data_IF_908858130561
#
_entry.id   IF_908858130561
#
_cell.length_a   1.000
_cell.length_b   1.000
_cell.length_c   1.000
_cell.angle_alpha   90.00
_cell.angle_beta   90.00
_cell.angle_gamma   90.00
#
_symmetry.space_group_name_H-M   'P 1'
#
loop_
_entity.id
_entity.type
_entity.pdbx_description
1 polymer ?
#
# COMPACT_ATOMS: atom_id res chain seq x y z
N UNK A 1 -13.24 -20.40 -1.96
CA UNK A 1 -12.83 -20.45 -1.25
C UNK A 1 -14.15 -21.09 -0.17
N UNK A 2 -13.61 -21.85 0.71
CA UNK A 2 -14.49 -22.71 1.73
C UNK A 2 -15.19 -21.13 2.82
N UNK A 3 -16.19 -21.10 3.14
CA UNK A 3 -16.64 -19.83 4.33
C UNK A 3 -15.72 -20.46 5.47
N UNK A 4 -15.90 -19.93 6.40
CA UNK A 4 -14.75 -19.82 7.95
C UNK A 4 -15.96 -20.70 8.63
N UNK A 5 -15.14 -21.50 9.27
CA UNK A 5 -15.78 -22.56 10.35
C UNK A 5 -15.21 -21.22 12.20
N UNK A 6 -16.05 -20.86 12.18
CA UNK A 6 -16.61 -19.95 13.48
C UNK A 6 -17.54 -20.60 13.84
N UNK A 7 -17.26 -20.40 15.10
CA UNK A 7 -18.69 -20.75 16.18
C UNK A 7 -19.52 -19.41 16.74
N UNK A 8 -18.56 -18.58 16.56
CA UNK A 8 -18.82 -17.04 16.90
C UNK A 8 -18.28 -15.66 16.19
N UNK A 9 -19.16 -16.21 14.65
CA UNK A 9 -18.94 -15.19 13.49
C UNK A 9 -18.82 -13.55 13.86
N UNK A 10 -17.73 -12.75 13.61
CA UNK A 10 -17.58 -11.92 13.95
C UNK A 10 -16.42 -10.80 13.39
N UNK A 11 -16.14 -9.55 13.57
CA UNK A 11 -15.06 -8.84 13.05
C UNK A 11 -14.29 -9.04 14.11
N UNK A 12 -13.00 -9.61 13.89
CA UNK A 12 -11.59 -9.84 14.95
C UNK A 12 -10.29 -8.52 14.59
N UNK A 13 -10.52 -8.38 15.46
CA UNK A 13 -8.98 -6.77 15.56
C UNK A 13 -8.38 -7.47 16.32
N UNK A 14 -6.97 -7.40 16.02
CA UNK A 14 -5.75 -7.45 16.92
C UNK A 14 -5.15 -6.76 16.71
N UNK A 15 -3.71 -6.99 18.13
CA UNK A 15 -3.33 -6.00 17.87
C UNK A 15 -1.67 -6.87 18.79
N UNK A 16 -0.65 -6.64 18.54
CA UNK A 16 0.97 -7.12 19.29
C UNK A 16 2.00 -6.15 18.61
N UNK A 17 2.87 -5.97 19.62
CA UNK A 17 3.87 -4.96 19.34
C UNK A 17 5.37 -5.74 18.22
N UNK A 18 5.88 -5.04 17.68
CA UNK A 18 6.72 -5.89 16.60
C UNK A 18 8.05 -6.91 17.70
N UNK A 19 8.25 -5.98 18.48
CA UNK A 19 9.49 -6.08 19.92
C UNK A 19 9.04 -7.29 20.08
N UNK A 20 7.59 -7.67 20.51
CA UNK A 20 6.91 -8.50 21.52
C UNK A 20 7.30 -9.91 20.54
N UNK A 21 7.28 -9.64 18.91
CA UNK A 21 6.60 -10.78 18.18
C UNK A 21 7.68 -11.43 17.77
N UNK A 22 8.78 -10.85 17.18
CA UNK A 22 10.52 -10.96 17.45
C UNK A 22 11.40 -10.46 18.41
N UNK A 23 12.02 -11.28 18.83
CA UNK A 23 13.17 -10.50 19.58
C UNK A 23 14.48 -10.08 18.96
N UNK A 24 14.58 -10.33 17.58
CA UNK A 24 15.31 -9.60 17.18
C UNK A 24 15.53 -8.28 16.16
N UNK A 25 13.80 -7.90 16.26
CA UNK A 25 13.71 -6.73 16.00
C UNK A 25 14.63 -5.06 16.77
N UNK A 26 15.20 -4.45 15.81
CA UNK A 26 16.04 -3.15 16.97
C UNK A 26 15.21 -1.85 16.19
N UNK A 27 15.45 -0.44 17.38
CA UNK A 27 14.95 0.66 17.02
C UNK A 27 16.37 1.16 16.19
N UNK A 28 15.90 2.52 15.37
CA UNK A 28 16.56 3.20 14.68
C UNK A 28 16.62 4.22 15.09
N UNK A 29 17.23 5.59 15.96
CA UNK A 29 16.34 6.62 16.25
C UNK A 29 16.67 7.36 15.57
N UNK A 30 18.13 7.62 14.42
CA UNK A 30 18.59 8.54 13.75
C UNK A 30 17.42 8.68 12.22
N UNK A 31 16.52 7.85 12.36
CA UNK A 31 15.61 7.73 11.66
C UNK A 31 13.73 7.73 11.87
N UNK A 32 13.83 8.02 13.28
CA UNK A 32 12.79 8.04 13.99
C UNK A 32 12.13 6.69 13.45
N UNK A 33 12.63 5.48 13.79
CA UNK A 33 12.07 4.16 13.77
C UNK A 33 12.47 3.75 15.01
N UNK A 34 11.58 4.02 15.99
CA UNK A 34 11.37 3.55 17.51
C UNK A 34 9.95 2.72 18.26
N UNK A 35 10.65 1.98 18.97
CA UNK A 35 9.95 1.07 19.73
C UNK A 35 8.83 2.03 20.52
N UNK A 36 8.92 2.99 21.05
CA UNK A 36 8.50 3.99 22.05
C UNK A 36 8.19 3.06 23.19
N UNK A 37 7.84 3.66 24.46
CA UNK A 37 7.40 3.28 26.00
C UNK A 37 5.94 2.53 25.80
N UNK A 38 5.81 1.33 27.08
CA UNK A 38 4.47 1.01 26.98
C UNK A 38 3.37 1.56 27.24
N UNK A 39 3.53 3.50 27.49
CA UNK A 39 2.47 4.02 27.88
C UNK A 39 1.98 4.99 26.15
N UNK A 40 3.29 4.67 24.94
CA UNK A 40 2.70 5.36 23.88
C UNK A 40 3.76 4.11 22.96
N UNK A 41 3.65 2.97 22.87
CA UNK A 41 3.74 2.06 21.91
C UNK A 41 3.99 2.51 20.49
N UNK A 42 5.14 2.64 20.10
CA UNK A 42 5.21 3.12 18.14
C UNK A 42 5.46 1.55 17.27
N UNK A 43 5.51 0.42 17.88
CA UNK A 43 5.63 -0.43 17.43
C UNK A 43 4.44 -1.14 17.17
N UNK A 44 3.75 -0.83 17.41
CA UNK A 44 2.38 -2.02 17.54
C UNK A 44 1.45 -2.00 15.78
N UNK A 45 1.48 -3.17 15.69
CA UNK A 45 0.69 -4.34 14.61
C UNK A 45 -0.70 -4.22 14.57
N UNK A 46 -1.39 -4.49 13.69
CA UNK A 46 -2.53 -4.09 13.64
C UNK A 46 -3.62 -5.44 12.58
N UNK A 47 -4.05 -6.25 12.88
CA UNK A 47 -4.48 -6.85 11.74
C UNK A 47 -6.41 -7.09 12.42
N UNK A 48 -7.08 -7.45 10.74
CA UNK A 48 -8.51 -7.33 10.97
C UNK A 48 -9.03 -8.60 9.88
N UNK A 49 -9.78 -9.26 10.27
CA UNK A 49 -10.87 -10.16 9.09
C UNK A 49 -12.36 -10.65 9.99
N UNK A 50 -12.88 -10.27 9.17
CA UNK A 50 -14.34 -10.58 9.51
C UNK A 50 -14.50 -11.65 8.68
N UNK A 51 -15.05 -12.79 9.82
CA UNK A 51 -15.73 -13.87 9.63
C UNK A 51 -16.77 -14.29 9.24
N UNK A 52 -17.99 -13.32 9.45
CA UNK A 52 -19.21 -13.39 8.73
C UNK A 52 -18.83 -13.24 7.11
N UNK A 53 -18.18 -12.83 7.01
CA UNK A 53 -17.76 -12.39 5.10
C UNK A 53 -17.20 -13.66 4.83
N UNK A 54 -17.93 -14.34 3.39
CA UNK A 54 -16.69 -14.95 2.73
C UNK A 54 -15.55 -15.00 2.17
N UNK A 55 -14.50 -15.54 2.72
CA UNK A 55 -12.92 -15.39 1.97
C UNK A 55 -12.73 -15.29 1.01
N UNK A 56 -11.56 -14.79 0.39
CA UNK A 56 -11.46 -14.32 -0.76
C UNK A 56 -10.11 -14.96 -0.38
N UNK A 57 -9.37 -15.13 0.21
CA UNK A 57 -7.82 -15.48 0.43
C UNK A 57 -6.93 -15.19 -0.17
N UNK A 58 -6.88 -13.90 0.28
CA UNK A 58 -6.01 -12.64 -0.03
C UNK A 58 -5.43 -11.71 1.34
N UNK A 59 -4.74 -11.36 1.36
CA UNK A 59 -4.28 -10.94 2.36
C UNK A 59 -3.73 -8.87 1.97
N UNK A 60 -4.34 -7.98 2.71
CA UNK A 60 -3.79 -6.98 2.60
C UNK A 60 -2.40 -6.47 3.35
N UNK A 61 -1.44 -6.66 3.12
CA UNK A 61 -0.50 -5.42 3.93
C UNK A 61 -0.92 -3.79 3.70
N UNK A 62 -1.05 -3.06 4.76
CA UNK A 62 -0.94 -1.98 4.43
C UNK A 62 0.09 -0.74 5.03
N UNK A 63 0.58 -0.24 4.64
CA UNK A 63 2.15 0.56 4.73
C UNK A 63 1.85 2.11 5.11
N UNK A 64 1.15 2.22 5.83
CA UNK A 64 0.91 3.96 6.68
C UNK A 64 0.26 3.72 7.67
N UNK A 65 -0.12 4.62 8.48
CA UNK A 65 -0.31 4.42 9.84
C UNK A 65 -2.32 3.78 9.95
N UNK A 66 -2.22 3.27 10.88
CA UNK A 66 -3.60 2.62 10.97
C UNK A 66 -4.80 2.81 10.65
N UNK A 67 -5.88 2.47 9.45
CA UNK A 67 -6.78 2.86 9.03
C UNK A 67 -7.78 2.01 9.84
N UNK A 68 -8.65 1.84 10.90
CA UNK A 68 -9.63 1.34 10.94
C UNK A 68 -10.92 1.30 9.73
N UNK A 69 -10.68 2.57 9.15
CA UNK A 69 -11.90 2.45 7.99
C UNK A 69 -12.11 1.91 6.98
N UNK A 70 -10.68 1.69 6.80
CA UNK A 70 -10.15 1.14 5.05
C UNK A 70 -9.93 -0.25 5.86
N UNK A 71 -9.92 -0.89 7.18
CA UNK A 71 -9.68 -2.69 7.62
C UNK A 71 -11.37 -3.08 7.51
N UNK A 72 -12.20 -1.62 7.82
CA UNK A 72 -13.76 -2.56 8.23
C UNK A 72 -14.10 -2.86 6.09
N UNK A 73 -13.50 -2.07 5.17
CA UNK A 73 -14.31 -2.00 3.95
C UNK A 73 -13.47 -2.97 3.33
N UNK A 74 -12.20 -3.44 3.55
CA UNK A 74 -11.11 -4.61 3.37
C UNK A 74 -12.02 -5.82 3.75
N UNK A 75 -11.86 -5.96 5.14
CA UNK A 75 -13.07 -7.35 5.05
C UNK A 75 -14.59 -7.56 5.06
N UNK A 76 -14.97 -5.99 4.76
CA UNK A 76 -16.41 -6.42 3.83
C UNK A 76 -16.40 -6.99 2.77
N UNK A 77 -15.25 -6.74 1.70
CA UNK A 77 -14.89 -7.11 0.85
C UNK A 77 -14.45 -9.02 0.53
N UNK A 78 -14.15 -9.23 2.12
CA UNK A 78 -13.73 -10.93 2.16
C UNK A 78 -11.98 -10.52 2.07
N UNK A 79 -11.39 -9.48 2.47
CA UNK A 79 -10.12 -9.49 2.51
C UNK A 79 -9.66 -10.09 4.35
N UNK A 80 -8.44 -10.46 4.58
CA UNK A 80 -7.52 -9.67 5.54
C UNK A 80 -6.77 -8.85 5.39
N UNK A 81 -6.50 -7.91 6.74
CA UNK A 81 -5.94 -6.94 6.15
C UNK A 81 -4.68 -7.08 7.69
N UNK A 82 -3.29 -6.66 7.35
CA UNK A 82 -2.85 -6.18 8.71
C UNK A 82 -1.71 -5.06 8.40
N UNK A 83 -1.49 -3.94 8.97
CA UNK A 83 -0.66 -2.71 9.23
C UNK A 83 0.57 -3.15 10.26
N UNK A 84 1.98 -3.44 9.29
CA UNK A 84 3.23 -3.51 10.09
C UNK A 84 3.95 -1.77 10.85
N UNK A 85 4.54 -2.11 11.71
CA UNK A 85 5.49 -1.07 11.78
C UNK A 85 6.71 -1.44 10.95
N UNK A 86 6.71 -0.08 10.05
CA UNK A 86 8.38 -0.04 9.57
C UNK A 86 9.09 1.36 9.10
N UNK A 87 9.96 1.07 8.56
CA UNK A 87 11.21 2.54 8.53
C UNK A 87 10.11 3.32 7.87
N UNK A 88 9.42 3.83 8.17
CA UNK A 88 8.77 4.84 7.08
C UNK A 88 8.91 6.70 7.16
N UNK A 89 9.88 6.87 8.40
CA UNK A 89 9.85 9.03 8.33
C UNK A 89 11.50 8.91 8.12
N UNK A 90 12.25 7.91 7.28
CA UNK A 90 13.02 8.73 6.71
C UNK A 90 13.46 9.89 5.88
N UNK A 91 12.46 9.74 5.64
CA UNK A 91 12.21 11.19 4.20
C UNK A 91 13.08 12.23 4.56
N UNK A 92 13.03 12.83 5.86
CA UNK A 92 13.98 14.09 6.40
C UNK A 92 15.21 13.98 6.75
N UNK A 93 15.78 12.97 6.61
CA UNK A 93 17.31 12.25 7.42
C UNK A 93 17.99 11.94 5.85
N UNK A 94 17.20 11.30 5.35
CA UNK A 94 17.82 10.04 4.48
C UNK A 94 18.19 10.73 2.67
N UNK A 95 18.62 10.69 1.74
CA UNK A 95 19.03 11.17 0.61
C UNK A 95 18.92 12.79 0.81
N UNK A 96 19.32 13.65 1.64
CA UNK A 96 19.66 15.14 1.97
C UNK A 96 21.02 15.29 1.52
N UNK A 97 21.45 17.01 1.19
CA UNK A 97 19.96 18.03 0.60
C UNK A 97 19.48 17.50 -0.94
N UNK A 98 20.09 15.91 -1.64
CA UNK A 98 19.71 15.62 -2.59
C UNK A 98 20.24 14.07 -2.84
N UNK A 99 19.45 13.44 -3.31
CA UNK A 99 19.67 11.93 -3.96
C UNK A 99 21.12 11.79 -4.41
N UNK A 100 21.53 10.34 -3.80
CA UNK A 100 23.54 10.75 -4.39
C UNK A 100 22.77 10.32 -5.71
N UNK A 101 22.26 9.23 -6.43
CA UNK A 101 21.99 9.11 -8.05
C UNK A 101 20.67 8.88 -7.87
N UNK A 102 19.84 8.89 -9.26
CA UNK A 102 18.39 8.67 -10.08
C UNK A 102 17.82 7.14 -9.03
N UNK A 103 18.74 6.40 -8.06
CA UNK A 103 17.75 5.28 -7.55
C UNK A 103 18.03 5.59 -5.97
N UNK A 104 18.99 6.52 -5.09
CA UNK A 104 19.29 6.69 -4.27
C UNK A 104 17.76 6.54 -2.86
N UNK A 105 17.30 7.23 -3.16
CA UNK A 105 15.25 6.89 -2.54
C UNK A 105 14.60 5.57 -2.55
N UNK A 106 14.95 5.17 -4.31
CA UNK A 106 14.20 3.75 -4.74
C UNK A 106 15.56 2.50 -3.50
N UNK A 107 16.41 2.71 -3.42
CA UNK A 107 17.27 1.88 -2.63
C UNK A 107 16.52 2.09 -0.94
N UNK A 108 16.74 3.26 -0.49
CA UNK A 108 15.88 3.13 0.92
C UNK A 108 15.07 2.56 1.00
N UNK A 109 13.39 2.83 -0.27
CA UNK A 109 12.34 2.00 0.13
C UNK A 109 12.90 0.98 0.17
N UNK A 110 13.45 0.06 -0.53
CA UNK A 110 13.56 -1.45 -0.91
C UNK A 110 14.18 -1.67 0.53
N UNK A 111 15.00 -1.10 1.19
CA UNK A 111 15.77 -1.56 2.23
C UNK A 111 14.59 -1.47 3.30
N UNK A 112 13.61 -0.61 3.55
CA UNK A 112 12.63 -0.12 4.59
C UNK A 112 11.67 -1.44 4.22
N UNK A 113 11.26 -1.44 3.11
CA UNK A 113 10.62 -2.97 2.87
C UNK A 113 10.86 -4.51 3.39
N UNK A 114 12.23 -4.75 3.12
CA UNK A 114 12.95 -5.82 3.05
C UNK A 114 14.06 -6.53 4.17
N UNK A 115 14.60 -5.06 4.68
CA UNK A 115 15.34 -5.66 5.53
C UNK A 115 16.63 -6.18 5.48
N UNK A 116 17.16 -5.83 3.74
CA UNK A 116 18.34 -6.18 2.81
C UNK A 116 18.84 -5.14 2.76
N UNK A 117 20.16 -4.98 3.02
CA UNK A 117 21.15 -4.04 2.51
C UNK A 117 21.08 -3.74 0.70
N UNK A 118 20.78 -2.18 0.66
CA UNK A 118 20.80 -2.15 -1.18
C UNK A 118 20.72 -0.70 -0.79
N UNK A 119 21.22 0.09 0.08
CA UNK A 119 21.25 1.83 0.28
C UNK A 119 22.71 1.84 1.34
N UNK A 120 23.13 2.72 0.72
CA UNK A 120 24.71 3.28 1.68
C UNK A 120 24.21 3.98 3.01
N UNK A 121 23.15 4.91 2.89
CA UNK A 121 22.88 5.43 3.91
C UNK A 121 21.45 4.90 5.18
N UNK A 122 20.79 3.43 4.79
CA UNK A 122 20.40 2.91 5.79
C UNK A 122 21.07 1.27 5.80
N UNK A 123 20.70 0.85 7.14
CA UNK A 123 21.77 -0.59 7.83
C UNK A 123 20.73 -1.16 8.32
N UNK A 124 19.48 -1.44 7.35
CA UNK A 124 17.75 -1.80 8.47
C UNK A 124 18.99 -3.60 8.42
N UNK A 125 18.52 -4.17 9.46
CA UNK A 125 18.60 -5.73 9.90
C UNK A 125 17.23 -6.61 9.38
N UNK A 126 17.47 -7.36 8.01
CA UNK A 126 15.90 -8.54 8.13
C UNK A 126 15.13 -8.46 8.90
N UNK A 127 15.15 -9.03 10.61
CA UNK A 127 14.04 -8.50 11.09
C UNK A 127 12.89 -7.07 11.12
N UNK A 128 13.72 -6.02 10.68
CA UNK A 128 13.03 -4.86 10.77
C UNK A 128 12.65 -4.65 9.64
N UNK A 129 12.32 -5.10 8.52
CA UNK A 129 12.08 -5.01 7.30
C UNK A 129 10.51 -5.25 7.33
N UNK A 130 9.59 -4.42 6.36
CA UNK A 130 8.22 -4.29 6.97
C UNK A 130 7.50 -6.09 5.99
N UNK A 131 8.34 -7.14 5.24
CA UNK A 131 8.37 -8.12 4.74
C UNK A 131 8.06 -8.71 5.98
N UNK A 132 9.21 -9.13 6.89
CA UNK A 132 9.60 -10.04 7.96
C UNK A 132 8.68 -9.49 9.07
N UNK A 133 8.53 -8.49 9.30
CA UNK A 133 7.52 -8.42 10.60
C UNK A 133 6.36 -8.51 9.69
N UNK A 134 5.45 -8.76 9.20
CA UNK A 134 4.82 -9.07 7.79
C UNK A 134 4.36 -10.60 8.63
N UNK A 135 5.38 -11.36 8.48
CA UNK A 135 5.32 -12.60 8.11
C UNK A 135 5.63 -13.17 9.40
N UNK A 136 6.18 -12.31 10.61
CA UNK A 136 5.81 -12.90 12.43
C UNK A 136 4.55 -12.32 12.45
N UNK A 137 4.12 -11.39 12.46
CA UNK A 137 2.29 -11.38 12.74
C UNK A 137 1.83 -11.87 12.32
N UNK A 138 1.76 -12.47 11.28
CA UNK A 138 0.58 -14.02 9.99
C UNK A 138 1.28 -14.89 11.10
N UNK A 139 2.18 -15.49 11.88
CA UNK A 139 2.35 -16.90 12.45
C UNK A 139 1.81 -16.62 13.60
N UNK A 140 1.59 -15.19 14.28
CA UNK A 140 0.89 -14.98 15.55
C UNK A 140 -0.22 -14.78 15.41
N UNK A 141 -0.55 -14.50 14.67
CA UNK A 141 -2.45 -14.69 14.09
C UNK A 141 -2.99 -15.90 14.10
N UNK A 142 -1.69 -16.26 12.95
CA UNK A 142 -2.45 -17.72 12.65
C UNK A 142 -2.38 -19.03 14.10
N UNK A 143 -1.71 -18.70 15.09
CA UNK A 143 -1.77 -19.44 16.74
C UNK A 143 -3.23 -18.70 17.17
N UNK A 144 -3.18 -17.21 17.62
CA UNK A 144 -4.54 -16.42 18.33
C UNK A 144 -5.00 -16.13 17.61
N UNK A 145 -5.72 -16.72 16.53
CA UNK A 145 -7.08 -16.10 16.01
C UNK A 145 -6.88 -17.38 14.90
N UNK A 146 -7.23 -19.05 15.05
CA UNK A 146 -7.32 -19.96 14.33
C UNK A 146 -8.58 -19.89 13.27
N UNK A 147 -9.24 -19.24 13.99
CA UNK A 147 -11.00 -18.93 13.12
C UNK A 147 -10.83 -17.83 11.84
N UNK A 148 -9.74 -17.19 11.88
CA UNK A 148 -9.36 -16.23 10.44
C UNK A 148 -8.92 -17.10 9.34
N UNK A 149 -8.08 -18.16 9.84
CA UNK A 149 -7.32 -19.07 8.54
C UNK A 149 -6.36 -17.91 8.20
N UNK A 150 -5.70 -17.65 9.55
CA UNK A 150 -4.38 -17.06 9.10
C UNK A 150 -2.97 -17.93 8.09
N UNK A 151 -3.07 -18.58 8.54
CA UNK A 151 -1.98 -19.69 8.01
C UNK A 151 -2.13 -20.07 6.64
N UNK A 152 -3.11 -19.89 6.14
CA UNK A 152 -3.25 -19.52 4.19
C UNK A 152 -2.56 -19.19 3.70
N UNK A 153 -1.97 -17.73 4.51
CA UNK A 153 -0.77 -16.63 3.87
C UNK A 153 0.56 -17.15 4.32
N UNK A 154 0.61 -18.27 4.80
CA UNK A 154 2.08 -19.01 4.74
C UNK A 154 2.56 -19.70 3.95
N UNK A 155 4.02 -19.91 3.18
CA UNK A 155 4.75 -21.28 2.37
C UNK A 155 3.95 -22.44 3.52
N UNK A 156 3.82 -23.85 2.65
CA UNK A 156 4.35 -24.91 3.33
C UNK A 156 5.16 -25.23 5.09
N UNK A 157 6.10 -24.31 4.60
CA UNK A 157 7.33 -24.84 5.70
C UNK A 157 7.49 -23.50 6.71
N UNK A 158 6.08 -22.30 6.37
CA UNK A 158 6.07 -21.17 7.26
C UNK A 158 7.03 -20.63 7.82
N UNK A 159 7.95 -20.21 6.42
CA UNK A 159 9.29 -19.55 7.02
C UNK A 159 9.18 -18.09 5.86
N UNK A 160 7.90 -18.17 4.82
CA UNK A 160 7.72 -17.15 4.32
C UNK A 160 6.27 -16.88 3.47
N UNK A 161 5.53 -15.72 3.41
CA UNK A 161 4.71 -15.38 3.36
C UNK A 161 4.62 -15.60 1.55
N UNK A 162 3.25 -16.13 1.38
CA UNK A 162 2.80 -16.24 -0.09
C UNK A 162 2.64 -15.38 -0.74
N UNK A 163 3.41 -14.46 -1.20
CA UNK A 163 3.14 -12.92 -1.82
C UNK A 163 2.02 -12.91 -3.05
N UNK A 164 2.30 -14.51 -3.69
CA UNK A 164 0.87 -14.74 -4.13
C UNK A 164 -1.18 -14.37 -4.21
N UNK A 165 -1.01 -14.30 -2.66
CA UNK A 165 -2.23 -14.39 -2.10
C UNK A 165 -1.76 -12.36 -1.44
N UNK A 166 -0.59 -11.78 -1.66
CA UNK A 166 -0.14 -10.97 -0.54
C UNK A 166 -0.57 -9.53 -1.72
N UNK A 167 -1.37 -8.81 -1.18
CA UNK A 167 -1.76 -7.24 -1.89
C UNK A 167 -0.80 -6.16 -0.78
N UNK A 168 -0.34 -5.27 -1.63
CA UNK A 168 0.58 -4.71 -0.90
C UNK A 168 0.01 -3.17 -1.52
N UNK A 169 -0.57 -2.68 -0.31
CA UNK A 169 -1.00 -0.97 -0.45
C UNK A 169 -0.65 0.05 0.67
N UNK A 170 -0.65 1.30 0.28
CA UNK A 170 -0.55 2.28 0.62
C UNK A 170 -0.60 3.52 0.21
N UNK A 171 -0.28 5.08 1.24
CA UNK A 171 -1.03 5.96 0.43
C UNK A 171 0.27 7.05 0.75
N UNK A 172 0.44 8.13 -0.12
CA UNK A 172 1.41 8.35 0.10
C UNK A 172 2.93 7.96 0.11
N UNK A 173 3.87 8.23 1.12
CA UNK A 173 5.02 7.28 1.32
C UNK A 173 4.84 5.96 1.04
N UNK A 174 3.93 5.34 1.90
CA UNK A 174 2.96 3.41 1.93
C UNK A 174 3.27 3.20 0.28
N UNK A 175 2.22 4.41 -0.41
CA UNK A 175 1.86 3.97 -1.63
C UNK A 175 3.39 3.90 -2.66
N UNK A 176 4.57 4.64 -2.36
CA UNK A 176 5.82 4.99 -3.16
C UNK A 176 6.04 3.93 -2.62
N UNK A 177 6.68 3.11 -1.38
CA UNK A 177 7.54 1.90 -0.90
C UNK A 177 6.60 0.82 -1.70
N UNK A 178 5.23 0.61 -1.42
CA UNK A 178 4.78 -0.74 -1.92
C UNK A 178 4.83 -0.59 -3.38
N UNK A 179 4.53 0.14 -4.34
CA UNK A 179 5.26 0.73 -5.61
C UNK A 179 6.82 -0.04 -5.94
N UNK A 180 7.37 0.36 -5.35
CA UNK A 180 9.30 0.16 -4.84
C UNK A 180 9.51 -1.58 -4.74
N UNK A 181 8.56 -1.84 -3.70
CA UNK A 181 9.03 -3.43 -3.05
C UNK A 181 7.93 -4.07 -4.58
N UNK A 182 6.88 -4.17 -5.03
CA UNK A 182 6.60 -4.85 -6.36
C UNK A 182 7.48 -4.83 -7.18
N UNK A 183 8.63 -3.87 -7.79
CA UNK A 183 9.54 -4.58 -8.39
C UNK A 183 10.15 -5.60 -8.58
N UNK A 184 10.57 -5.46 -7.04
CA UNK A 184 11.68 -6.30 -6.38
C UNK A 184 10.86 -7.55 -6.12
N UNK A 185 9.87 -8.05 -5.34
CA UNK A 185 9.15 -8.79 -4.86
C UNK A 185 7.61 -8.90 -5.61
N UNK A 186 6.87 -10.21 -6.60
CA UNK A 186 6.44 -10.35 -7.27
C UNK A 186 5.15 -10.52 -6.31
N UNK A 187 3.91 -9.81 -6.26
CA UNK A 187 2.83 -9.65 -5.01
C UNK A 187 1.73 -10.39 -5.66
N UNK A 188 0.55 -10.47 -5.58
CA UNK A 188 -0.98 -10.77 -6.18
C UNK A 188 -1.62 -9.56 -6.72
N UNK A 189 -1.49 -8.29 -6.54
CA UNK A 189 -1.80 -7.10 -6.15
C UNK A 189 -1.00 -5.82 -5.85
N UNK A 190 -1.00 -4.50 -6.41
CA UNK A 190 -0.72 -3.14 -5.48
C UNK A 190 -1.70 -2.18 -5.68
N UNK A 191 -2.08 -1.76 -4.42
CA UNK A 191 -2.93 -0.38 -4.34
C UNK A 191 -2.55 0.62 -4.09
N UNK A 192 -2.14 1.41 -4.80
CA UNK A 192 -1.70 2.85 -4.27
C UNK A 192 -2.80 4.02 -4.27
N UNK A 193 -2.31 4.68 -3.22
CA UNK A 193 -3.53 6.04 -3.19
C UNK A 193 -2.33 7.40 -2.98
N UNK A 194 -2.86 8.35 -3.44
CA UNK A 194 -2.02 9.45 -3.64
C UNK A 194 -0.37 9.41 -4.02
N UNK A 195 -0.33 8.38 -4.62
CA UNK A 195 1.61 8.11 -5.17
C UNK A 195 1.39 7.37 -6.04
N UNK A 196 2.63 6.61 -6.53
CA UNK A 196 3.95 6.92 -6.17
C UNK A 196 4.56 8.31 -6.52
N UNK A 197 5.26 8.93 -5.15
CA UNK A 197 6.30 10.17 -5.42
C UNK A 197 7.78 9.36 -5.92
N UNK A 198 8.55 10.28 -5.76
CA UNK A 198 10.06 10.33 -6.17
C UNK A 198 10.04 10.82 -8.04
N UNK A 199 9.54 12.03 -8.14
CA UNK A 199 9.46 12.35 -9.39
C UNK A 199 11.23 12.94 -9.71
N UNK A 200 11.80 12.82 -8.84
CA UNK A 200 13.59 13.12 -9.07
C UNK A 200 13.89 11.86 -8.88
N UNK A 201 13.43 10.61 -9.27
CA UNK A 201 13.88 9.32 -9.20
C UNK A 201 13.99 8.60 -10.30
N UNK A 202 14.24 7.33 -10.99
CA UNK A 202 14.40 6.55 -11.86
C UNK A 202 14.15 5.00 -11.77
N UNK A 203 14.07 4.64 -10.52
CA UNK A 203 13.35 3.43 -10.20
C UNK A 203 12.08 3.08 -10.30
N UNK A 204 11.37 3.78 -10.80
CA UNK A 204 9.77 3.60 -11.63
C UNK A 204 10.04 2.87 -12.84
N UNK A 205 10.89 3.07 -13.32
CA UNK A 205 11.45 2.37 -14.43
C UNK A 205 12.18 1.03 -14.58
N UNK A 206 12.74 -0.13 -13.54
CA UNK A 206 12.92 -0.82 -13.27
C UNK A 206 12.42 -1.41 -13.53
N UNK A 207 12.81 -2.66 -14.30
CA UNK A 207 12.28 -4.14 -14.21
C UNK A 207 11.33 -4.51 -13.18
N UNK A 208 10.05 -5.42 -13.28
CA UNK A 208 8.89 -4.89 -12.13
C UNK A 208 8.48 -6.99 -12.32
N UNK A 209 9.04 -7.50 -11.23
CA UNK A 209 8.74 -8.77 -10.56
C UNK A 209 7.23 -8.85 -10.49
N UNK A 210 6.51 -7.85 -10.18
CA UNK A 210 4.96 -7.87 -10.45
C UNK A 210 4.83 -7.14 -11.65
N UNK A 211 3.77 -8.11 -12.53
CA UNK A 211 3.08 -7.31 -14.00
C UNK A 211 2.19 -6.02 -13.49
N UNK A 212 2.83 -5.38 -14.89
CA UNK A 212 2.19 -3.96 -14.51
C UNK A 212 0.68 -3.76 -14.14
N UNK A 213 -0.44 -5.12 -15.11
CA UNK A 213 -1.75 -5.03 -15.13
C UNK A 213 -2.32 -5.53 -13.25
N UNK A 214 -1.15 -5.78 -12.11
CA UNK A 214 -1.64 -5.88 -11.03
C UNK A 214 -1.60 -4.76 -10.45
N UNK A 215 -1.05 -3.46 -10.71
CA UNK A 215 -0.64 -2.38 -9.76
C UNK A 215 -1.81 -1.35 -10.61
N UNK A 216 -2.44 -0.69 -9.59
CA UNK A 216 -3.92 0.30 -9.70
C UNK A 216 -3.24 1.46 -8.81
N UNK A 217 -3.25 2.66 -9.01
CA UNK A 217 -2.95 4.12 -8.62
C UNK A 217 -4.91 4.70 -8.30
N UNK A 218 -4.82 5.89 -7.52
CA UNK A 218 -6.35 6.59 -7.20
C UNK A 218 -5.25 7.26 -6.55
N UNK A 219 -5.59 8.72 -6.91
CA UNK A 219 -5.44 10.23 -6.59
C UNK A 219 -6.54 11.45 -7.02
N UNK A 220 -6.57 12.34 -6.25
CA UNK A 220 -7.03 13.35 -6.14
C UNK A 220 -6.60 14.43 -7.25
N UNK A 221 -7.04 15.43 -7.88
CA UNK A 221 -6.19 15.91 -9.38
C UNK A 221 -5.74 17.23 -8.33
N UNK A 222 -6.26 17.92 -7.46
CA UNK A 222 -5.80 19.10 -6.47
C UNK A 222 -4.70 18.31 -5.43
N UNK A 223 -4.28 16.87 -5.26
CA UNK A 223 -3.34 16.67 -4.92
C UNK A 223 -2.09 17.04 -5.21
N UNK A 224 -1.22 17.39 -4.46
CA UNK A 224 0.31 18.55 -4.88
C UNK A 224 1.40 17.77 -5.58
N UNK A 225 1.19 15.96 -5.47
CA UNK A 225 1.64 15.38 -6.40
C UNK A 225 1.11 15.00 -7.91
N UNK A 226 -0.15 15.31 -7.84
CA UNK A 226 -0.86 15.09 -9.17
C UNK A 226 -0.76 16.63 -9.89
N UNK A 227 -0.74 17.74 -9.18
CA UNK A 227 -0.19 19.29 -9.69
C UNK A 227 0.83 19.13 -10.15
N UNK A 228 1.78 18.34 -9.08
CA UNK A 228 3.44 18.35 -10.15
C UNK A 228 3.71 17.28 -11.12
N UNK A 229 2.76 16.76 -11.34
CA UNK A 229 3.34 15.48 -12.56
C UNK A 229 3.91 14.46 -12.00
N UNK A 230 4.20 14.12 -10.74
CA UNK A 230 4.78 12.95 -9.85
C UNK A 230 3.97 11.80 -10.34
N UNK A 231 2.46 11.82 -10.13
CA UNK A 231 1.55 10.64 -9.87
C UNK A 231 1.70 10.10 -11.48
N UNK A 232 1.09 11.03 -12.43
CA UNK A 232 1.21 10.71 -13.82
C UNK A 232 2.79 10.00 -14.35
N UNK A 233 3.31 11.00 -14.18
CA UNK A 233 4.79 10.56 -14.63
C UNK A 233 4.67 9.08 -13.96
N UNK A 234 4.61 8.48 -12.80
CA UNK A 234 5.11 7.62 -12.43
C UNK A 234 4.27 6.31 -12.46
N UNK A 235 3.01 6.91 -12.78
CA UNK A 235 1.88 5.22 -13.23
C UNK A 235 2.74 5.37 -14.94
N UNK A 236 2.77 6.39 -15.50
CA UNK A 236 3.53 5.89 -17.15
C UNK A 236 5.63 5.17 -17.08
N UNK A 237 6.11 5.22 -16.35
CA UNK A 237 6.93 4.50 -16.04
C UNK A 237 6.65 3.29 -14.82
N UNK A 238 5.33 2.96 -14.44
CA UNK A 238 4.92 1.88 -14.40
C UNK A 238 4.53 1.11 -15.03
N UNK A 239 4.00 1.89 -15.94
CA UNK A 239 3.89 1.34 -17.75
C UNK A 239 2.03 1.14 -17.34
N UNK A 240 1.23 1.59 -16.41
CA UNK A 240 0.05 1.57 -16.38
C UNK A 240 -0.82 2.10 -17.23
N UNK A 241 -0.44 2.63 -18.35
CA UNK A 241 -1.23 3.02 -19.79
C UNK A 241 -1.29 2.22 -20.41
N UNK A 242 -0.90 1.25 -20.59
CA UNK A 242 -0.85 0.29 -21.20
C UNK A 242 -1.93 -1.13 -20.83
N UNK A 243 -3.04 -0.36 -19.89
CA UNK A 243 -3.92 -0.94 -19.25
C UNK A 243 -5.58 -0.16 -18.70
N UNK A 244 -4.95 0.34 -19.67
CA UNK A 244 -6.38 1.51 -19.82
C UNK A 244 -6.41 3.18 -19.32
N UNK A 245 -7.19 4.03 -20.00
CA UNK A 245 -6.80 5.68 -19.67
C UNK A 245 -6.88 6.04 -18.34
N UNK A 246 -6.50 7.19 -17.90
CA UNK A 246 -6.88 8.16 -16.29
C UNK A 246 -8.37 8.49 -16.92
N UNK A 247 -9.22 7.69 -15.81
CA UNK A 247 -10.91 7.44 -15.80
C UNK A 247 -10.92 8.67 -13.91
N UNK A 248 -11.93 9.11 -14.49
CA UNK A 248 -12.52 10.58 -13.40
C UNK A 248 -13.64 9.64 -12.88
N UNK A 249 -13.53 8.68 -11.80
CA UNK A 249 -14.17 8.56 -10.85
C UNK A 249 -15.77 9.21 -10.53
N UNK A 250 -15.74 10.51 -10.33
CA UNK A 250 -16.81 11.25 -10.38
C UNK A 250 -17.58 11.31 -11.53
N UNK A 251 -17.48 11.15 -12.78
CA UNK A 251 -18.21 10.71 -13.55
C UNK A 251 -18.43 9.64 -14.72
N UNK A 252 -17.64 8.29 -13.98
CA UNK A 252 -17.84 7.08 -14.26
C UNK A 252 -18.29 6.27 -13.07
N UNK A 253 -18.37 4.96 -13.60
CA UNK A 253 -18.92 4.04 -13.00
C UNK A 253 -17.93 2.84 -13.21
N UNK A 254 -17.92 1.86 -11.85
CA UNK A 254 -17.35 0.50 -12.35
C UNK A 254 -18.04 -0.33 -13.44
N UNK A 255 -17.02 -0.65 -13.87
CA UNK A 255 -15.90 -1.00 -13.73
C UNK A 255 -14.80 0.33 -14.02
N UNK A 256 -15.07 0.95 -14.69
CA UNK A 256 -13.91 2.34 -14.66
C UNK A 256 -13.12 1.88 -16.08
N UNK A 257 -13.81 1.29 -17.40
CA UNK A 257 -13.21 0.75 -18.62
C UNK A 257 -12.19 -0.07 -18.36
N UNK A 258 -12.18 -0.81 -17.46
CA UNK A 258 -10.45 -1.44 -16.49
C UNK A 258 -9.83 -0.85 -16.11
N UNK A 259 -9.54 -0.01 -15.78
CA UNK A 259 -7.79 1.09 -15.94
C UNK A 259 -7.23 0.34 -14.89
N UNK A 260 -5.91 0.84 -14.84
CA UNK A 260 -5.43 0.99 -13.48
C UNK A 260 -4.78 2.32 -13.59
N UNK A 261 -5.37 3.39 -13.90
CA UNK A 261 -5.39 4.87 -13.37
C UNK A 261 -6.65 5.74 -13.33
N UNK A 262 -6.53 5.57 -11.93
CA UNK A 262 -8.07 6.73 -11.65
C UNK A 262 -7.94 7.76 -10.51
N UNK A 263 -8.67 8.82 -11.40
CA UNK A 263 -8.66 10.31 -9.98
C UNK A 263 -9.60 10.53 -10.09
N UNK A 264 -9.94 11.89 -9.22
CA UNK A 264 -11.18 12.19 -9.10
C UNK A 264 -11.24 14.03 -8.94
N UNK A 265 -11.87 14.23 -9.03
CA UNK A 265 -12.12 16.32 -9.10
C UNK A 265 -12.89 16.52 -8.07
N UNK A 266 -13.53 15.62 -7.47
CA UNK A 266 -14.53 15.83 -6.33
C UNK A 266 -14.23 17.07 -5.22
N UNK A 267 -15.22 17.60 -5.21
CA UNK A 267 -15.21 19.33 -3.98
C UNK A 267 -14.55 18.88 -3.39
N UNK A 268 -13.18 19.60 -2.87
CA UNK A 268 -12.61 19.04 -1.44
C UNK A 268 -12.37 20.49 -0.80
N UNK A 269 -13.02 21.80 -1.46
CA UNK A 269 -12.66 22.57 -1.21
C UNK A 269 -11.68 23.73 -1.62
N UNK A 270 -11.26 23.14 -2.37
CA UNK A 270 -9.56 23.34 -3.08
C UNK A 270 -8.70 23.59 -2.31
N UNK A 271 -8.84 22.97 -1.24
CA UNK A 271 -7.35 22.16 -0.59
C UNK A 271 -6.68 20.88 -0.84
N UNK A 272 -5.60 21.31 -1.45
CA UNK A 272 -4.83 20.00 -1.54
C UNK A 272 -4.38 19.25 -0.86
N UNK A 273 -4.47 19.93 0.81
CA UNK A 273 -3.94 18.42 1.86
C UNK A 273 -5.37 17.92 1.91
N UNK A 274 -6.39 18.23 1.99
CA UNK A 274 -7.59 17.55 1.59
C UNK A 274 -8.00 16.49 0.65
N UNK A 275 -7.42 16.96 -0.39
CA UNK A 275 -7.14 16.01 -1.61
C UNK A 275 -5.98 14.99 -1.14
N UNK A 276 -5.05 15.54 -0.73
CA UNK A 276 -3.69 14.08 -0.50
C UNK A 276 -4.33 12.81 0.36
N UNK A 277 -5.49 13.36 1.56
CA UNK A 277 -5.92 12.42 1.94
C UNK A 277 -7.21 11.60 2.03
N UNK A 278 -8.10 12.34 0.40
CA UNK A 278 -9.43 12.08 0.26
C UNK A 278 -9.67 10.76 -0.17
N UNK A 279 -8.67 10.30 -1.11
CA UNK A 279 -8.82 8.75 -1.47
C UNK A 279 -8.49 7.92 -0.43
N UNK A 280 -8.07 7.55 0.76
CA UNK A 280 -8.24 7.09 1.54
C UNK A 280 -9.50 7.25 2.87
N UNK A 281 -10.69 5.88 3.07
CA UNK A 281 -11.60 6.07 3.98
C UNK A 281 -11.03 7.53 5.44
N UNK A 282 -11.75 8.19 5.70
CA UNK A 282 -11.28 9.13 6.59
C UNK A 282 -12.67 10.78 6.63
N UNK A 283 -11.91 11.22 7.23
CA UNK A 283 -12.71 13.00 7.77
C UNK A 283 -12.85 13.55 6.24
N UNK A 284 -11.35 13.25 5.79
CA UNK A 284 -11.26 14.16 3.86
C UNK A 284 -12.22 13.82 3.06
N UNK A 285 -12.65 12.17 2.80
CA UNK A 285 -13.27 11.82 1.47
C UNK A 285 -14.44 12.26 1.58
N UNK A 286 -14.78 12.40 0.50
CA UNK A 286 -15.95 12.42 -0.12
C UNK A 286 -17.39 11.94 1.03
N UNK A 287 -18.27 12.03 0.82
CA UNK A 287 -19.46 11.63 1.65
C UNK A 287 -20.87 12.48 1.00
N UNK A 288 -21.78 11.25 0.68
CA UNK A 288 -22.89 11.79 0.48
C UNK A 288 -23.69 12.30 1.17
N UNK A 289 -24.78 12.64 1.45
CA UNK A 289 -25.82 13.87 2.31
C UNK A 289 -26.26 12.45 3.72
N UNK A 290 -26.15 11.04 3.62
CA UNK A 290 -25.90 9.86 4.61
C UNK A 290 -25.19 9.87 5.13
N UNK A 291 -24.07 10.20 4.90
CA UNK A 291 -22.65 10.05 5.31
C UNK A 291 -21.96 8.82 4.46
N UNK A 292 -22.74 8.11 3.72
CA UNK A 292 -22.08 6.96 3.02
C UNK A 292 -20.91 7.46 1.58
N UNK A 293 -20.11 6.69 2.26
CA UNK A 293 -18.81 7.20 1.57
C UNK A 293 -18.78 7.27 -0.42
N UNK A 294 -18.12 8.07 -0.88
CA UNK A 294 -18.86 7.87 -2.48
C UNK A 294 -17.31 7.32 -3.35
N UNK A 295 -16.52 7.29 -2.23
CA UNK A 295 -15.18 6.26 -3.46
C UNK A 295 -15.44 4.71 -2.14
N UNK A 296 -16.37 4.35 -1.64
CA UNK A 296 -16.71 2.83 -1.81
C UNK A 296 -16.51 2.21 -2.76
N UNK A 297 -17.01 2.17 -4.37
CA UNK A 297 -17.09 1.62 -5.57
C UNK A 297 -15.75 1.43 -5.76
N UNK A 298 -15.00 2.54 -5.69
CA UNK A 298 -13.50 2.66 -6.41
C UNK A 298 -12.82 2.11 -5.39
N UNK A 299 -13.00 2.04 -3.93
CA UNK A 299 -12.23 0.85 -3.09
C UNK A 299 -12.42 -0.71 -3.33
N UNK A 300 -13.51 -0.90 -3.67
CA UNK A 300 -13.96 -2.10 -3.75
C UNK A 300 -13.37 -2.46 -5.16
N UNK A 301 -13.36 -1.31 -6.22
CA UNK A 301 -12.75 -2.07 -7.35
C UNK A 301 -11.03 -2.29 -7.24
N UNK A 302 -10.79 -0.94 -6.83
CA UNK A 302 -9.35 -1.13 -6.31
C UNK A 302 -8.58 -2.53 -5.94
N UNK A 303 -9.79 -3.16 -5.08
CA UNK A 303 -9.25 -4.20 -4.09
C UNK A 303 -9.53 -5.79 -4.24
N UNK A 304 -10.46 -5.87 -5.65
CA UNK A 304 -11.36 -6.92 -5.76
C UNK A 304 -11.38 -6.93 -7.53
N UNK A 305 -11.27 -5.84 -8.18
CA UNK A 305 -11.62 -6.26 -9.50
C UNK A 305 -10.40 -7.13 -10.39
N UNK A 306 -11.12 -8.28 -11.44
CA UNK A 306 -9.88 -8.89 -11.88
C UNK A 306 -8.79 -8.36 -12.04
N UNK A 307 -7.56 -8.98 -12.33
CA UNK A 307 -6.34 -8.38 -12.29
C UNK A 307 -6.00 -8.32 -14.34
N UNK A 308 -6.80 -9.51 -14.71
CA UNK A 308 -6.62 -9.70 -16.33
C UNK A 308 -7.57 -9.66 -16.73
N UNK A 309 -8.92 -8.49 -16.53
CA UNK A 309 -9.41 -7.50 -17.16
C UNK A 309 -8.68 -5.93 -17.02
N UNK A 310 -8.98 -5.82 -18.41
CA UNK A 310 -7.73 -4.75 -18.65
C UNK A 310 -8.52 -3.61 -19.44
N UNK A 311 -8.30 -2.53 -19.29
CA UNK A 311 -9.12 -1.24 -20.43
C UNK A 311 -7.53 -1.28 -21.64
N UNK A 312 -8.09 -0.93 -22.91
CA UNK A 312 -7.27 -1.08 -23.50
C UNK A 312 -5.98 0.25 -23.61
N UNK A 313 -4.77 0.17 -24.16
CA UNK A 313 -3.54 0.96 -24.32
C UNK A 313 -3.89 2.12 -24.20
N UNK A 314 -3.40 3.28 -23.75
CA UNK A 314 -3.35 4.59 -24.50
C UNK A 314 -1.90 5.26 -24.44
N UNK A 315 -2.06 6.34 -25.46
CA UNK A 315 -0.53 6.64 -25.67
C UNK A 315 -0.07 7.42 -24.06
N UNK A 316 0.94 7.26 -23.92
CA UNK A 316 1.61 8.33 -22.89
C UNK A 316 0.69 10.20 -22.76
N UNK A 317 0.33 10.57 -21.34
CA UNK A 317 -0.11 11.50 -21.10
C UNK A 317 0.65 12.91 -21.71
N UNK A 318 0.47 13.73 -22.91
CA UNK A 318 1.09 14.84 -23.60
C UNK A 318 1.38 15.67 -22.64
N UNK A 319 0.92 16.40 -21.42
CA UNK A 319 0.35 17.23 -20.61
C UNK A 319 1.04 17.22 -19.54
N UNK A 320 1.67 16.07 -19.43
CA UNK A 320 2.92 14.99 -17.80
C UNK A 320 4.14 15.40 -17.88
N UNK A 321 4.33 16.55 -17.11
CA UNK A 321 6.06 16.72 -17.32
C UNK A 321 6.83 15.13 -16.88
N UNK A 322 7.23 14.33 -17.20
CA UNK A 322 8.54 13.20 -17.35
C UNK A 322 9.39 13.14 -16.84
N UNK A 323 10.06 14.54 -17.45
CA UNK A 323 11.49 14.95 -17.04
C UNK A 323 11.87 15.78 -15.98
N UNK A 324 12.10 16.07 -14.17
CA UNK A 324 11.99 16.16 -13.43
C UNK A 324 13.07 17.36 -12.80
N UNK A 325 14.05 16.04 -12.96
CA UNK A 325 15.52 16.10 -13.09
C UNK A 325 16.37 15.44 -13.73
N UNK A 326 17.68 15.90 -14.18
CA UNK A 326 18.57 15.26 -15.03
C UNK A 326 19.97 14.93 -13.70
N UNK A 327 20.35 14.09 -14.01
CA UNK A 327 21.18 13.29 -12.80
C UNK A 327 22.67 13.55 -13.99
#
# INVERSE_FOLDING_TARGET
MPAFQDPQPQRYTLSARASRLDSQAKEYPNIKFVFGNDEQPQDVERASVDTRVPPRGKLVIWLMGYNDELFKRLNGYGLHAIQVSYANKWFGTLCQPRPSDAYARGKVRLEAATGQDFSDELDLQPADGAAERALQLVRWLAKENPQGRWDQFLAADGKRLRWDRIVVSGSSHGSTTAARFAKYQRVDRVVMLCGPRDQDQDWQSLPSATPANRIFGFSHVLDGGWTGDHYCRSWEMLGLNQFGPIVNVDTAQPPYQNTRRLISDADVGGDARRAHSAVTPGRSSPKDDQGNFLYEPVWRYLYSHPVDQTGDPTPADPECLREHVQY
#
